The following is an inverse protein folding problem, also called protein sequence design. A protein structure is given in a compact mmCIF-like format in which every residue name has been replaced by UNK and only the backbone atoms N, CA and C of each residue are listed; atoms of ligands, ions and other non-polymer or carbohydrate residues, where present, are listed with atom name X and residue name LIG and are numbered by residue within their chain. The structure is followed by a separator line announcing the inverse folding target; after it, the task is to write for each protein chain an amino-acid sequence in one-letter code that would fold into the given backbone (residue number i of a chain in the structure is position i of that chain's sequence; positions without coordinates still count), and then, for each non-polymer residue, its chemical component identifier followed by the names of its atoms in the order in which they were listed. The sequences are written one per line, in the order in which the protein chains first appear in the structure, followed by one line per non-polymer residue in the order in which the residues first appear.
data_IF_872909114886
#
_entry.id   IF_872909114886
#
_cell.length_a   1.000
_cell.length_b   1.000
_cell.length_c   1.000
_cell.angle_alpha   90.00
_cell.angle_beta   90.00
_cell.angle_gamma   90.00
#
_symmetry.space_group_name_H-M   'P 1'
#
loop_
_entity.id
_entity.type
_entity.pdbx_description
1 polymer ?
#
# COMPACT_ATOMS: atom_id res chain seq x y z
N UNK A 1 29.05 22.67 -24.27
CA UNK A 1 28.05 23.58 -24.43
C UNK A 1 27.34 23.37 -23.43
N UNK A 2 27.23 24.31 -22.56
CA UNK A 2 26.64 24.57 -21.07
C UNK A 2 25.82 23.08 -20.58
N UNK A 3 25.76 22.71 -19.10
CA UNK A 3 24.92 22.03 -18.54
C UNK A 3 24.41 23.44 -17.49
N UNK A 4 23.51 24.00 -17.66
CA UNK A 4 23.24 25.23 -16.22
C UNK A 4 22.93 24.25 -15.39
N UNK A 5 23.67 24.40 -14.43
CA UNK A 5 23.47 23.73 -13.39
C UNK A 5 22.61 25.12 -12.26
N UNK A 6 21.25 24.93 -11.89
CA UNK A 6 20.10 25.45 -11.33
C UNK A 6 20.59 24.93 -9.94
N UNK A 7 20.35 25.80 -9.16
CA UNK A 7 20.59 26.03 -7.42
C UNK A 7 19.35 25.56 -6.81
N UNK A 8 19.43 24.01 -6.71
CA UNK A 8 18.09 23.41 -5.47
C UNK A 8 17.43 22.77 -6.54
N UNK A 9 17.08 21.99 -7.41
CA UNK A 9 16.06 21.38 -8.44
C UNK A 9 15.42 20.15 -7.46
N UNK A 10 14.50 19.85 -6.88
CA UNK A 10 14.27 18.92 -5.97
C UNK A 10 13.54 17.70 -6.89
N UNK A 11 14.27 17.14 -7.19
CA UNK A 11 14.53 16.00 -8.27
C UNK A 11 14.01 14.33 -7.21
N UNK A 12 13.84 13.10 -8.02
CA UNK A 12 13.75 12.02 -7.62
C UNK A 12 15.24 11.46 -7.56
N UNK A 13 15.45 11.09 -6.50
CA UNK A 13 16.85 10.26 -6.19
C UNK A 13 17.32 9.15 -7.33
N UNK A 14 16.16 8.56 -7.74
CA UNK A 14 16.39 7.37 -8.41
C UNK A 14 16.48 7.44 -10.24
N UNK A 15 15.93 8.76 -10.74
CA UNK A 15 15.58 8.75 -11.62
C UNK A 15 15.77 10.28 -12.25
N UNK A 16 16.14 11.39 -11.55
CA UNK A 16 16.59 12.33 -11.99
C UNK A 16 15.77 13.57 -11.97
N UNK A 17 14.20 13.10 -12.29
CA UNK A 17 13.20 13.55 -12.79
C UNK A 17 12.66 14.76 -11.74
N UNK A 18 12.16 15.84 -12.23
CA UNK A 18 12.02 17.50 -11.37
C UNK A 18 10.47 16.57 -10.72
N UNK A 19 10.14 16.73 -9.93
CA UNK A 19 9.37 16.82 -8.45
C UNK A 19 8.33 17.52 -8.23
N UNK A 20 9.08 18.78 -8.67
CA UNK A 20 8.12 20.24 -8.58
C UNK A 20 6.50 19.47 -9.36
N UNK A 21 5.82 20.11 -8.55
CA UNK A 21 3.85 19.61 -8.16
C UNK A 21 3.61 18.44 -8.52
N UNK A 22 4.85 17.36 -8.29
CA UNK A 22 4.41 15.93 -8.59
C UNK A 22 4.30 15.57 -7.05
N UNK A 23 3.40 14.43 -7.27
CA UNK A 23 3.36 13.95 -5.98
C UNK A 23 4.54 13.20 -5.59
N UNK A 24 5.34 13.03 -4.34
CA UNK A 24 6.65 12.12 -3.77
C UNK A 24 6.13 11.30 -2.80
N UNK A 25 7.45 10.96 -3.16
CA UNK A 25 7.36 10.33 -1.05
C UNK A 25 9.15 10.37 -0.72
N UNK A 26 9.33 10.23 0.48
CA UNK A 26 10.72 10.93 1.25
C UNK A 26 10.59 9.21 2.12
N UNK A 27 12.19 8.97 1.85
CA UNK A 27 12.63 7.63 2.69
C UNK A 27 14.01 8.15 3.14
N UNK A 28 14.52 8.07 4.10
CA UNK A 28 15.69 7.99 4.42
C UNK A 28 16.71 9.57 4.17
N UNK A 29 15.05 10.46 4.03
CA UNK A 29 15.95 12.07 3.88
C UNK A 29 15.82 12.25 1.98
N UNK A 30 15.82 10.80 1.76
CA UNK A 30 16.15 11.17 -0.23
C UNK A 30 14.42 11.23 -1.00
N UNK A 31 14.58 12.12 -1.62
CA UNK A 31 12.73 11.91 -2.07
C UNK A 31 12.90 11.33 -3.45
N UNK A 32 11.53 10.48 -3.29
CA UNK A 32 11.16 9.52 -4.88
C UNK A 32 10.13 9.92 -5.38
N UNK A 33 9.88 9.49 -6.63
CA UNK A 33 8.59 9.85 -7.43
C UNK A 33 7.92 8.41 -7.39
N UNK A 34 7.31 8.41 -7.22
CA UNK A 34 6.19 7.69 -6.91
C UNK A 34 6.09 5.83 -8.14
N UNK A 35 6.60 6.36 -9.24
CA UNK A 35 7.38 5.29 -9.94
C UNK A 35 8.20 4.56 -9.45
N UNK A 36 9.40 5.09 -9.23
CA UNK A 36 10.53 4.95 -8.61
C UNK A 36 10.46 4.00 -7.03
N UNK A 37 9.39 4.83 -6.36
CA UNK A 37 8.97 4.23 -5.00
C UNK A 37 8.04 2.76 -5.14
N UNK A 38 7.75 2.91 -6.09
CA UNK A 38 6.51 1.34 -5.97
C UNK A 38 7.37 0.53 -6.68
N UNK A 39 8.62 0.39 -7.78
CA UNK A 39 9.47 -0.13 -8.09
C UNK A 39 10.58 -0.57 -7.39
N UNK A 40 10.74 0.12 -6.26
CA UNK A 40 11.99 -0.24 -5.25
C UNK A 40 11.39 -0.83 -4.16
N UNK A 41 10.21 -0.34 -3.86
CA UNK A 41 10.25 -0.93 -2.26
C UNK A 41 8.51 -1.10 -2.24
N UNK A 42 7.77 -1.24 -3.11
CA UNK A 42 6.10 -1.73 -3.18
C UNK A 42 6.51 -3.41 -3.39
N UNK A 43 5.71 -4.13 -2.33
CA UNK A 43 5.46 -5.42 -2.68
C UNK A 43 4.77 -5.90 -3.65
N UNK A 44 5.11 -7.18 -3.93
CA UNK A 44 4.22 -7.28 -5.19
C UNK A 44 2.86 -8.78 -4.89
N UNK A 45 1.77 -8.53 -5.50
CA UNK A 45 0.50 -9.07 -5.43
C UNK A 45 0.95 -10.86 -5.85
N UNK A 46 0.95 -11.83 -4.96
CA UNK A 46 0.70 -12.85 -4.86
C UNK A 46 0.01 -13.79 -6.22
N UNK A 47 -1.63 -13.29 -6.44
CA UNK A 47 -2.25 -13.46 -7.03
C UNK A 47 -2.30 -12.70 -8.40
N UNK A 48 -1.82 -12.25 -8.46
CA UNK A 48 -1.68 -11.49 -10.04
C UNK A 48 -0.04 -10.72 -10.59
N UNK A 49 0.85 -10.77 -9.97
CA UNK A 49 2.20 -10.67 -9.82
C UNK A 49 2.42 -9.28 -9.71
N UNK A 50 1.58 -8.44 -9.94
CA UNK A 50 1.92 -6.63 -10.31
C UNK A 50 1.97 -6.40 -8.88
N UNK A 51 2.72 -5.15 -8.91
CA UNK A 51 2.96 -4.46 -7.49
C UNK A 51 1.63 -3.50 -6.87
N UNK A 52 2.11 -3.61 -5.58
CA UNK A 52 0.77 -3.12 -4.98
C UNK A 52 0.99 -1.54 -4.57
N UNK A 53 0.71 -0.65 -5.17
CA UNK A 53 0.79 0.28 -5.31
C UNK A 53 0.62 1.31 -4.24
N UNK A 54 0.81 2.69 -4.04
CA UNK A 54 0.84 3.30 -2.46
C UNK A 54 -0.40 3.35 -2.60
N UNK A 55 -1.33 3.69 -3.78
CA UNK A 55 -2.83 4.04 -3.37
C UNK A 55 -3.77 2.90 -3.18
N UNK A 56 -3.02 1.10 -3.24
CA UNK A 56 -4.07 0.81 -2.80
C UNK A 56 -3.72 0.31 -1.48
N UNK A 57 -4.56 -0.66 -1.09
CA UNK A 57 -4.93 -1.14 0.11
C UNK A 57 -3.71 -2.90 -0.12
N UNK A 58 -2.92 -2.78 1.14
CA UNK A 58 -2.02 -4.17 1.13
C UNK A 58 -2.39 -4.79 2.18
N UNK A 59 -3.18 -5.70 2.14
CA UNK A 59 -3.31 -7.13 2.61
C UNK A 59 -2.32 -7.84 2.65
N UNK A 60 -2.01 -7.88 4.11
CA UNK A 60 -0.85 -8.89 4.08
C UNK A 60 -1.11 -10.23 5.26
N UNK A 61 -0.53 -11.49 4.63
CA UNK A 61 -0.35 -12.68 5.40
C UNK A 61 0.28 -13.69 5.12
N UNK A 62 1.03 -14.35 6.57
CA UNK A 62 1.99 -14.91 5.82
C UNK A 62 3.30 -14.39 4.88
N UNK A 63 3.78 -13.47 5.58
CA UNK A 63 4.62 -12.73 4.30
C UNK A 63 4.31 -12.34 2.82
N UNK A 64 2.94 -12.85 2.64
CA UNK A 64 2.53 -12.45 1.28
C UNK A 64 1.51 -11.42 1.38
N UNK A 65 1.14 -10.89 0.06
CA UNK A 65 0.67 -9.82 -0.36
C UNK A 65 -0.39 -9.47 -1.34
N UNK A 66 -1.41 -9.22 -0.88
CA UNK A 66 -2.39 -9.17 -1.83
C UNK A 66 -3.23 -7.86 -2.37
N UNK A 67 -3.20 -7.27 -3.69
CA UNK A 67 -4.74 -6.66 -3.70
C UNK A 67 -5.73 -7.05 -2.99
N UNK A 68 -6.61 -5.72 -2.71
CA UNK A 68 -7.54 -5.98 -2.02
C UNK A 68 -9.10 -6.79 -2.61
N UNK A 69 -8.89 -6.47 -4.14
CA UNK A 69 -9.42 -7.26 -5.02
C UNK A 69 -9.04 -8.60 -5.17
N UNK A 70 -7.77 -8.79 -5.00
CA UNK A 70 -6.94 -10.29 -5.51
C UNK A 70 -7.11 -11.02 -4.29
N UNK A 71 -7.68 -10.57 -2.84
CA UNK A 71 -7.55 -11.37 -2.20
C UNK A 71 -9.29 -12.07 -2.07
N UNK A 72 -9.04 -12.86 -2.52
CA UNK A 72 -10.14 -13.74 -3.06
C UNK A 72 -10.21 -15.67 -2.26
N UNK A 73 -11.28 -16.32 -2.19
CA UNK A 73 -10.74 -17.51 -2.14
C UNK A 73 -10.43 -18.61 -3.43
N UNK A 74 -9.62 -19.28 -3.07
CA UNK A 74 -9.13 -20.12 -4.55
C UNK A 74 -9.98 -21.11 -5.26
N UNK A 75 -11.46 -21.37 -4.18
CA UNK A 75 -12.45 -22.38 -4.99
C UNK A 75 -12.97 -21.16 -5.53
N UNK A 76 -14.02 -20.64 -4.63
CA UNK A 76 -15.10 -19.90 -5.20
C UNK A 76 -15.10 -18.34 -5.44
N UNK A 77 -13.84 -17.87 -5.69
CA UNK A 77 -13.22 -16.53 -6.00
C UNK A 77 -14.38 -15.43 -5.00
N UNK A 78 -14.44 -15.78 -3.89
CA UNK A 78 -15.18 -14.68 -2.85
C UNK A 78 -14.27 -14.15 -2.37
N UNK A 79 -14.57 -12.40 -2.17
CA UNK A 79 -13.71 -11.26 -1.27
C UNK A 79 -14.02 -11.96 0.15
N UNK A 80 -12.41 -12.49 0.69
CA UNK A 80 -12.00 -12.89 1.90
C UNK A 80 -11.96 -11.59 3.06
N UNK A 81 -11.72 -10.38 2.32
CA UNK A 81 -11.51 -9.08 3.25
C UNK A 81 -12.72 -8.83 4.06
N UNK A 82 -11.42 -8.67 5.20
CA UNK A 82 -13.02 -8.54 6.22
C UNK A 82 -13.75 -9.95 6.63
N UNK A 83 -13.09 -11.43 6.69
CA UNK A 83 -14.12 -12.35 6.07
C UNK A 83 -12.78 -13.30 7.06
N UNK A 84 -13.19 -14.62 8.03
CA UNK A 84 -12.85 -15.29 8.27
C UNK A 84 -12.35 -16.55 7.09
N UNK A 85 -10.95 -16.57 7.02
CA UNK A 85 -10.44 -17.37 5.95
C UNK A 85 -9.15 -18.55 6.62
N UNK A 86 -8.93 -19.42 5.67
CA UNK A 86 -8.52 -20.66 6.10
C UNK A 86 -7.35 -20.88 5.07
N UNK A 87 -6.00 -20.83 5.15
CA UNK A 87 -4.85 -20.96 4.61
C UNK A 87 -4.00 -22.41 4.35
N UNK A 88 -4.07 -22.91 3.44
CA UNK A 88 -3.57 -24.15 3.10
C UNK A 88 -2.47 -24.78 1.70
N UNK A 89 -1.64 -25.18 2.49
CA UNK A 89 -0.52 -25.04 0.60
C UNK A 89 -0.47 -24.10 -0.07
N UNK A 90 -0.09 -23.03 0.82
CA UNK A 90 0.04 -21.48 0.21
C UNK A 90 -1.12 -20.79 -0.49
N UNK A 91 -2.56 -21.52 -0.57
CA UNK A 91 -3.36 -20.59 -0.76
C UNK A 91 -4.69 -20.56 0.06
N UNK A 92 -5.61 -19.64 -0.11
CA UNK A 92 -6.60 -19.11 0.96
C UNK A 92 -7.54 -19.65 0.43
N UNK A 93 -8.64 -20.06 1.04
CA UNK A 93 -9.91 -20.16 1.36
C UNK A 93 -11.07 -19.52 2.07
N UNK A 94 -12.11 -19.23 1.91
CA UNK A 94 -13.47 -18.92 2.67
C UNK A 94 -13.60 -20.23 3.33
N UNK A 95 -14.21 -19.61 5.34
CA UNK A 95 -14.62 -21.08 6.15
C UNK A 95 -15.29 -22.04 5.42
N UNK A 96 -16.50 -21.84 4.03
CA UNK A 96 -16.93 -22.67 3.46
C UNK A 96 -16.35 -23.19 2.97
N UNK A 97 -15.42 -22.95 1.92
CA UNK A 97 -14.49 -23.75 1.11
C UNK A 97 -13.42 -24.72 1.47
N UNK A 98 -12.61 -23.78 2.34
CA UNK A 98 -11.78 -24.75 3.39
C UNK A 98 -12.78 -26.20 4.78
N UNK A 99 -13.71 -25.82 5.05
CA UNK A 99 -14.45 -27.08 5.45
C UNK A 99 -14.66 -27.95 4.50
N UNK A 100 -15.44 -27.46 3.31
CA UNK A 100 -15.86 -28.33 3.07
C UNK A 100 -14.95 -29.68 2.40
N UNK A 101 -13.62 -28.97 2.18
CA UNK A 101 -12.36 -29.64 1.24
C UNK A 101 -11.27 -30.33 2.92
N UNK A 102 -11.51 -29.76 3.72
CA UNK A 102 -10.66 -30.39 4.79
C UNK A 102 -10.86 -30.75 5.98
N UNK A 103 -12.13 -29.77 6.35
CA UNK A 103 -12.44 -30.61 7.68
C UNK A 103 -13.48 -32.30 7.74
N UNK A 104 -12.34 -32.55 8.62
CA UNK A 104 -13.27 -33.92 8.55
C UNK A 104 -14.81 -33.88 9.44
N UNK A 105 -15.69 -35.28 8.63
CA UNK A 105 -17.19 -35.61 9.11
C UNK A 105 -17.35 -36.70 9.61
N UNK A 106 -18.41 -36.78 10.16
CA UNK A 106 -19.05 -38.15 10.82
C UNK A 106 -19.17 -38.97 9.95
N UNK A 107 -18.75 -39.93 10.07
CA UNK A 107 -19.12 -41.08 9.12
C UNK A 107 -20.19 -41.88 9.43
N UNK A 108 -21.07 -41.26 10.66
CA UNK A 108 -22.50 -41.53 11.12
C UNK A 108 -23.63 -40.46 10.54
N UNK A 109 -23.18 -39.19 10.41
CA UNK A 109 -24.19 -38.28 10.22
C UNK A 109 -23.73 -37.11 9.30
N UNK A 110 -22.43 -37.79 8.20
CA UNK A 110 -22.30 -36.91 7.68
C UNK A 110 -21.67 -35.12 8.00
N UNK A 111 -21.98 -34.56 9.29
CA UNK A 111 -22.20 -33.48 9.56
C UNK A 111 -20.11 -32.91 10.01
N UNK A 112 -20.09 -31.82 10.01
CA UNK A 112 -18.04 -31.68 9.90
C UNK A 112 -18.05 -31.36 11.40
N UNK A 113 -17.24 -32.04 11.72
CA UNK A 113 -16.71 -31.98 13.77
C UNK A 113 -16.30 -30.94 13.87
N UNK A 114 -17.16 -29.70 14.46
CA UNK A 114 -16.79 -28.06 14.95
C UNK A 114 -17.25 -28.63 16.69
N UNK A 115 -15.98 -29.44 16.54
CA UNK A 115 -15.17 -29.33 17.74
C UNK A 115 -15.06 -27.82 17.71
N UNK A 116 -15.37 -27.18 19.49
CA UNK A 116 -15.15 -25.47 19.79
C UNK A 116 -13.81 -25.39 19.50
N UNK A 117 -12.21 -25.68 18.87
CA UNK A 117 -11.52 -25.53 19.25
C UNK A 117 -10.75 -24.73 17.85
N UNK A 118 -10.67 -23.60 18.06
CA UNK A 118 -9.59 -22.55 17.92
C UNK A 118 -8.91 -22.80 16.56
N UNK A 119 -10.04 -22.71 15.10
CA UNK A 119 -9.68 -22.28 13.87
C UNK A 119 -9.23 -21.30 13.96
N UNK A 120 -7.82 -21.34 13.57
CA UNK A 120 -6.44 -19.91 13.63
C UNK A 120 -6.85 -19.67 11.96
N UNK A 121 -7.98 -18.99 12.22
CA UNK A 121 -8.23 -17.76 10.85
C UNK A 121 -7.43 -16.69 11.52
N UNK A 122 -6.70 -16.70 10.28
CA UNK A 122 -5.70 -15.46 9.75
C UNK A 122 -7.14 -14.14 9.57
N UNK A 123 -7.03 -12.87 10.29
CA UNK A 123 -7.70 -11.88 9.50
C UNK A 123 -6.35 -11.04 8.72
N UNK A 124 -6.75 -10.30 7.85
CA UNK A 124 -5.38 -10.07 6.58
C UNK A 124 -4.95 -8.53 7.37
N UNK A 125 -3.66 -8.18 7.64
CA UNK A 125 -3.30 -7.28 7.99
C UNK A 125 -3.42 -6.47 7.53
N UNK A 126 -4.33 -5.52 7.05
CA UNK A 126 -3.73 -4.11 6.47
C UNK A 126 -2.71 -3.19 6.80
N UNK A 127 -1.61 -3.80 5.70
CA UNK A 127 -0.61 -3.06 5.74
C UNK A 127 -0.67 -1.46 5.61
N UNK A 128 -1.25 -0.83 6.73
CA UNK A 128 -1.29 0.58 6.75
C UNK A 128 0.35 0.83 6.61
N UNK A 129 0.80 1.42 5.35
CA UNK A 129 2.45 1.91 4.89
C UNK A 129 2.15 3.17 5.99
N UNK A 130 2.01 3.07 7.16
CA UNK A 130 1.99 3.89 7.87
C UNK A 130 3.74 5.03 8.22
N UNK A 131 4.31 4.69 7.75
CA UNK A 131 5.54 5.59 7.50
C UNK A 131 5.03 6.42 6.43
N UNK A 132 4.60 6.74 6.05
CA UNK A 132 4.34 8.03 4.84
C UNK A 132 2.34 8.80 5.01
N UNK A 133 2.29 8.86 5.51
CA UNK A 133 0.95 9.33 5.86
C UNK A 133 1.22 10.69 6.41
N UNK A 134 2.35 10.77 7.01
CA UNK A 134 3.01 12.00 7.80
C UNK A 134 3.02 13.20 7.24
N UNK A 135 3.21 13.15 5.56
CA UNK A 135 3.66 14.10 4.70
C UNK A 135 3.14 14.44 3.53
N UNK A 136 1.69 13.57 3.14
CA UNK A 136 0.70 13.96 2.42
C UNK A 136 0.37 14.89 2.84
N UNK A 137 0.09 15.43 4.03
CA UNK A 137 -0.44 16.81 4.92
C UNK A 137 0.33 17.98 4.34
N UNK A 138 1.48 17.50 4.71
CA UNK A 138 2.01 18.95 4.12
C UNK A 138 2.18 19.43 3.18
N UNK A 139 2.05 18.71 2.07
CA UNK A 139 1.54 19.78 0.84
C UNK A 139 0.53 20.83 0.95
N UNK A 140 -0.07 20.95 1.91
CA UNK A 140 -0.78 22.29 2.32
C UNK A 140 -0.21 23.21 2.60
N UNK A 141 1.09 22.96 3.28
CA UNK A 141 1.71 24.51 4.02
C UNK A 141 3.01 24.68 2.81
N UNK A 142 3.28 24.24 1.74
CA UNK A 142 4.11 24.78 0.62
C UNK A 142 3.35 25.89 -0.34
N UNK A 143 2.25 26.06 0.05
CA UNK A 143 1.76 27.06 -0.91
C UNK A 143 1.56 28.49 -0.54
N UNK A 144 2.44 29.20 0.59
CA UNK A 144 1.98 30.31 1.39
C UNK A 144 3.53 31.30 1.48
N UNK A 145 4.47 30.73 0.71
CA UNK A 145 5.18 31.67 0.49
C UNK A 145 5.94 32.05 -0.71
N UNK A 146 5.00 32.08 -1.78
CA UNK A 146 4.89 32.99 -3.11
C UNK A 146 3.53 34.02 -3.24
N UNK A 147 3.20 34.35 -2.25
CA UNK A 147 1.77 35.53 -2.40
C UNK A 147 2.39 36.72 -1.24
N UNK A 148 3.29 37.20 -1.32
CA UNK A 148 3.74 38.05 -0.68
C UNK A 148 4.63 39.11 -1.55
N UNK A 149 3.98 39.55 -2.58
CA UNK A 149 4.22 40.58 -3.59
C UNK A 149 3.22 41.65 -2.83
N UNK A 150 3.85 42.17 -2.04
CA UNK A 150 3.65 43.59 -1.27
C UNK A 150 4.60 44.07 -1.25
N UNK A 151 4.51 45.17 -2.88
CA UNK A 151 5.00 46.46 -3.49
C UNK A 151 4.48 47.31 -2.19
N UNK A 152 5.29 47.89 -1.13
CA UNK A 152 4.72 48.91 -0.56
C UNK A 152 6.02 50.19 -1.18
N UNK A 153 5.71 50.87 -1.33
CA UNK A 153 5.75 51.83 -1.68
C UNK A 153 7.47 52.80 -0.54
N UNK A 154 8.44 53.64 -1.33
CA UNK A 154 8.87 54.99 -0.79
C UNK A 154 7.57 55.38 -0.21
N UNK A 155 8.25 56.09 0.97
CA UNK A 155 9.59 56.99 0.74
C UNK A 155 10.39 57.90 1.93
N UNK A 156 11.44 58.03 1.91
CA UNK A 156 12.01 59.12 2.33
C UNK A 156 13.60 59.35 1.83
N UNK A 157 13.17 61.11 1.43
CA UNK A 157 14.94 61.64 1.01
C UNK A 157 15.32 62.00 2.48
N UNK A 158 16.90 61.70 1.92
CA UNK A 158 17.57 63.06 3.01
C UNK A 158 18.74 63.16 1.53
#
# INVERSE_FOLDING_TARGET
MSKDWHSGHFCCWQCDESLTGQRYVLRDDHPYCIKCYEQVFANTCDECSKVIGIDSKDLSYKDKHWHEACFLCSKCRVSLVDKQFGSKADKIYCGNCYDAQFASRCDGCGQIFRAATVVSYGVPRAVTRETNRSRLELLRLARSLQTLGLVFFSPLQH
#
